data_IF_132594807610
#
_entry.id   IF_132594807610
#
_cell.length_a   1.000
_cell.length_b   1.000
_cell.length_c   1.000
_cell.angle_alpha   90.00
_cell.angle_beta   90.00
_cell.angle_gamma   90.00
#
_symmetry.space_group_name_H-M   'P 1'
#
loop_
_entity.id
_entity.type
_entity.pdbx_description
1 polymer ?
#
# COMPACT_ATOMS: atom_id res chain seq x y z
N UNK A 1 -15.42 -26.79 5.17
CA UNK A 1 -15.14 -26.09 5.76
C UNK A 1 -14.07 -24.91 5.07
N UNK A 2 -14.28 -23.68 4.75
CA UNK A 2 -13.74 -22.81 4.22
C UNK A 2 -11.89 -23.07 4.95
N UNK A 3 -10.89 -23.32 4.19
CA UNK A 3 -9.82 -23.47 5.02
C UNK A 3 -9.22 -21.87 4.53
N UNK A 4 -9.74 -21.13 5.33
CA UNK A 4 -9.42 -19.41 6.10
C UNK A 4 -7.89 -19.74 6.19
N UNK A 5 -7.35 -18.90 5.27
CA UNK A 5 -6.09 -18.64 4.65
C UNK A 5 -5.20 -17.27 5.80
N UNK A 6 -6.26 -17.94 7.46
CA UNK A 6 -5.57 -16.24 8.14
C UNK A 6 -4.15 -16.04 7.78
N UNK A 7 -3.24 -16.24 7.94
CA UNK A 7 -2.03 -15.68 8.04
C UNK A 7 -2.00 -15.25 6.53
N UNK A 8 -2.66 -15.50 5.22
CA UNK A 8 -2.42 -14.45 4.32
C UNK A 8 -3.75 -13.02 4.31
N UNK A 9 -4.59 -13.68 5.01
CA UNK A 9 -5.39 -12.51 5.46
C UNK A 9 -4.74 -11.18 6.13
N UNK A 10 -3.69 -11.59 7.35
CA UNK A 10 -3.34 -10.77 8.01
C UNK A 10 -2.17 -10.08 7.78
N UNK A 11 -1.60 -10.69 6.84
CA UNK A 11 -0.17 -10.48 5.73
C UNK A 11 -0.49 -9.29 4.54
N UNK A 12 -1.90 -9.33 4.22
CA UNK A 12 -2.60 -8.41 3.71
C UNK A 12 -3.10 -6.93 4.11
N UNK A 13 -3.41 -7.53 5.19
CA UNK A 13 -4.12 -6.14 5.80
C UNK A 13 -2.93 -5.47 6.21
N UNK A 14 -1.81 -6.32 7.03
CA UNK A 14 -0.62 -5.56 7.85
C UNK A 14 0.11 -4.77 6.33
N UNK A 15 0.40 -4.78 5.31
CA UNK A 15 0.91 -4.68 4.56
C UNK A 15 0.04 -3.80 3.84
N UNK A 16 -1.33 -3.97 3.24
CA UNK A 16 -1.66 -2.69 2.48
C UNK A 16 -2.40 -1.56 3.66
N UNK A 17 -2.38 -1.93 5.00
CA UNK A 17 -2.26 -0.65 5.44
C UNK A 17 -0.89 -0.01 5.89
N UNK A 18 0.19 -0.36 5.68
CA UNK A 18 1.25 0.25 5.88
C UNK A 18 1.62 1.06 4.52
N UNK A 19 1.07 0.67 3.43
CA UNK A 19 1.15 1.10 2.27
C UNK A 19 0.24 2.07 2.24
N UNK A 20 -0.88 2.19 2.32
CA UNK A 20 -1.95 2.64 2.74
C UNK A 20 -1.92 4.42 3.73
N UNK A 21 -0.63 4.15 4.82
CA UNK A 21 -0.63 5.45 5.47
C UNK A 21 1.00 5.98 4.93
N UNK A 22 1.55 5.29 4.04
CA UNK A 22 2.54 6.00 3.30
C UNK A 22 2.32 6.56 1.82
N UNK A 23 1.16 6.22 1.72
CA UNK A 23 0.45 6.83 0.02
C UNK A 23 -0.07 8.32 0.42
N UNK A 24 -0.84 8.22 2.39
CA UNK A 24 -0.95 9.39 2.37
C UNK A 24 -0.04 10.52 2.80
N UNK A 25 1.25 10.38 3.36
CA UNK A 25 1.97 11.19 3.76
C UNK A 25 2.61 11.22 2.86
N UNK A 26 2.75 10.81 1.40
CA UNK A 26 3.16 11.35 0.05
C UNK A 26 2.32 12.24 -0.73
N UNK A 27 0.92 11.86 -0.24
CA UNK A 27 -0.11 12.70 -1.10
C UNK A 27 -0.15 14.18 -0.31
N UNK A 28 0.07 14.64 1.07
CA UNK A 28 -0.24 15.62 1.84
C UNK A 28 1.42 15.83 2.09
N UNK A 29 1.84 15.56 2.38
CA UNK A 29 3.63 15.65 2.49
C UNK A 29 4.92 15.71 1.31
N UNK A 30 4.21 14.97 0.82
CA UNK A 30 4.82 14.85 -1.12
C UNK A 30 5.38 16.20 -1.73
N UNK A 31 6.14 16.09 -2.69
CA UNK A 31 6.32 16.47 -3.58
C UNK A 31 5.48 16.56 -4.72
N UNK A 32 5.40 15.43 -5.08
CA UNK A 32 4.18 14.92 -5.87
C UNK A 32 3.10 14.09 -5.31
N UNK A 33 1.69 14.86 -5.10
CA UNK A 33 0.51 13.99 -4.62
C UNK A 33 0.09 13.18 -5.60
N UNK A 34 0.22 13.03 -7.12
CA UNK A 34 -0.36 12.41 -7.78
C UNK A 34 0.80 10.46 -7.54
N UNK A 35 1.80 10.90 -7.37
CA UNK A 35 2.26 9.91 -6.99
C UNK A 35 1.97 9.55 -5.45
N UNK A 36 1.64 10.15 -4.91
CA UNK A 36 0.69 9.65 -3.48
C UNK A 36 -0.40 9.16 -3.51
N UNK A 37 -0.94 9.11 -4.13
CA UNK A 37 -2.30 9.03 -4.86
C UNK A 37 -1.96 7.38 -5.35
N UNK A 38 -1.27 7.19 -5.96
CA UNK A 38 -1.09 6.06 -7.07
C UNK A 38 -0.75 4.68 -5.77
N UNK A 39 0.33 5.20 -4.82
CA UNK A 39 0.76 4.54 -3.26
C UNK A 39 -0.66 4.26 -3.25
N UNK A 40 -1.55 5.13 -2.35
CA UNK A 40 -3.01 4.61 -1.97
C UNK A 40 -3.35 4.02 -2.34
N UNK A 41 -4.17 3.95 -4.08
CA UNK A 41 -4.65 2.97 -4.94
C UNK A 41 -4.12 1.88 -4.92
N UNK A 42 -2.86 1.67 -5.39
CA UNK A 42 -1.92 0.69 -5.38
C UNK A 42 -2.06 0.14 -3.94
N UNK A 43 -1.88 0.05 -2.72
CA UNK A 43 -2.24 -0.39 -1.56
C UNK A 43 -3.50 -1.10 -1.39
N UNK A 44 -4.25 -0.44 -1.99
CA UNK A 44 -5.54 -1.14 -2.13
C UNK A 44 -5.23 -3.19 -2.49
N UNK A 45 -4.42 -3.49 -3.59
CA UNK A 45 -4.26 -4.79 -4.06
C UNK A 45 -3.80 -5.56 -2.39
N UNK A 46 -3.22 -4.92 -2.00
CA UNK A 46 -2.83 -6.23 -0.63
C UNK A 46 -4.21 -6.41 0.11
N UNK A 47 -5.36 -5.43 0.45
CA UNK A 47 -6.34 -5.84 1.16
C UNK A 47 -7.22 -7.02 0.67
N UNK A 48 -7.91 -7.99 1.31
CA UNK A 48 -8.29 -9.08 1.38
C UNK A 48 -10.06 -8.56 1.15
N UNK A 49 -10.88 -7.86 1.30
CA UNK A 49 -12.22 -7.58 0.94
C UNK A 49 -11.44 -7.10 -1.00
N UNK A 50 -10.56 -5.84 -1.19
CA UNK A 50 -10.37 -5.62 -2.59
C UNK A 50 -10.08 -6.93 -3.70
N UNK A 51 -9.00 -8.08 -3.12
CA UNK A 51 -9.00 -8.93 -3.27
C UNK A 51 -10.38 -10.05 -4.21
N UNK A 52 -10.99 -10.01 -3.16
CA UNK A 52 -11.99 -10.95 -3.12
C UNK A 52 -13.60 -10.14 -4.10
N UNK A 53 -13.38 -8.63 -3.84
CA UNK A 53 -14.35 -8.53 -4.71
C UNK A 53 -13.29 -8.02 -6.09
N UNK A 54 -12.12 -7.62 -6.61
CA UNK A 54 -11.72 -7.98 -7.93
C UNK A 54 -11.71 -9.30 -8.57
N UNK A 55 -11.58 -10.26 -7.55
CA UNK A 55 -11.73 -11.86 -8.09
C UNK A 55 -13.37 -12.06 -8.65
N UNK A 56 -13.78 -12.09 -7.72
CA UNK A 56 -15.45 -11.89 -8.42
C UNK A 56 -15.99 -11.16 -9.45
N UNK A 57 -15.51 -9.97 -9.55
CA UNK A 57 -15.80 -8.80 -11.17
C UNK A 57 -14.87 -9.80 -12.13
N UNK A 58 -13.58 -9.72 -11.91
CA UNK A 58 -12.30 -10.55 -12.98
C UNK A 58 -12.87 -11.40 -13.43
N UNK A 59 -12.73 -12.50 -13.06
CA UNK A 59 -12.50 -13.85 -12.78
C UNK A 59 -11.07 -13.94 -12.27
N UNK A 60 -9.82 -13.30 -12.06
CA UNK A 60 -9.24 -13.52 -11.78
C UNK A 60 -8.30 -13.26 -10.28
N UNK A 61 -7.36 -14.03 -10.16
CA UNK A 61 -6.94 -13.73 -8.56
C UNK A 61 -5.05 -13.08 -8.99
N UNK A 62 -5.09 -12.50 -8.28
CA UNK A 62 -3.98 -11.10 -8.11
C UNK A 62 -2.55 -12.48 -7.72
N UNK A 63 -1.83 -12.97 -8.63
CA UNK A 63 -0.79 -13.70 -8.26
C UNK A 63 0.60 -12.91 -7.02
N UNK A 64 0.61 -14.18 -6.16
CA UNK A 64 1.50 -13.17 -4.44
C UNK A 64 2.63 -12.69 -5.44
N UNK A 65 3.29 -13.10 -6.48
CA UNK A 65 4.48 -12.46 -6.96
C UNK A 65 4.51 -10.93 -7.49
N UNK A 66 3.22 -10.79 -8.19
CA UNK A 66 3.22 -9.04 -8.73
C UNK A 66 2.91 -8.61 -7.63
N UNK A 67 1.81 -8.98 -6.19
CA UNK A 67 1.99 -8.46 -4.72
C UNK A 67 2.91 -7.88 -4.35
N UNK A 68 3.91 -9.11 -4.25
CA UNK A 68 5.40 -9.40 -4.15
C UNK A 68 6.23 -8.13 -4.69
N UNK A 69 6.68 -7.82 -5.72
CA UNK A 69 6.82 -6.58 -6.96
C UNK A 69 6.65 -5.38 -6.96
N UNK A 70 5.18 -4.97 -6.56
CA UNK A 70 4.82 -3.95 -6.21
C UNK A 70 5.15 -3.37 -5.11
N UNK A 71 5.14 -4.53 -4.23
CA UNK A 71 5.54 -4.00 -1.99
C UNK A 71 7.12 -3.36 -2.39
N UNK A 72 7.56 -4.25 -3.47
CA UNK A 72 9.17 -3.90 -3.21
C UNK A 72 9.13 -2.51 -3.76
N UNK A 73 8.31 -1.88 -4.85
CA UNK A 73 8.58 -0.94 -5.56
C UNK A 73 8.16 0.39 -4.56
N UNK A 74 6.42 0.07 -3.95
CA UNK A 74 6.43 1.38 -2.73
C UNK A 74 6.84 1.42 -2.08
N UNK A 75 8.25 0.18 -1.23
CA UNK A 75 9.26 0.26 -0.15
C UNK A 75 10.06 1.41 -1.15
N UNK A 76 10.97 0.91 -2.29
CA UNK A 76 12.05 0.99 -2.78
C UNK A 76 11.53 3.01 -3.44
N UNK A 77 10.28 3.01 -3.72
CA UNK A 77 10.30 4.51 -4.02
C UNK A 77 9.91 5.05 -2.88
N UNK A 78 9.46 4.84 -1.63
CA UNK A 78 9.07 5.46 -0.40
C UNK A 78 10.15 5.81 -0.05
N UNK A 79 11.11 4.95 0.04
CA UNK A 79 12.41 4.95 1.36
C UNK A 79 13.36 5.25 0.53
N UNK A 80 13.52 5.18 -0.94
CA UNK A 80 14.90 6.00 -1.59
C UNK A 80 14.62 7.15 -2.34
N UNK A 81 13.72 7.16 -3.21
CA UNK A 81 13.43 8.09 -3.94
C UNK A 81 12.37 9.29 -3.32
N UNK A 82 11.53 8.70 -2.55
CA UNK A 82 10.27 9.48 -2.21
C UNK A 82 10.70 10.37 -0.33
N UNK A 83 12.11 10.31 -0.19
CA UNK A 83 12.41 10.88 0.95
C UNK A 83 11.31 11.10 2.61
N UNK A 84 10.70 9.32 2.09
CA UNK A 84 9.69 9.00 3.44
C UNK A 84 9.70 9.75 4.89
N UNK A 85 11.52 9.66 5.56
CA UNK A 85 11.98 10.23 6.82
C UNK A 85 11.77 11.76 6.65
N UNK A 86 11.85 12.17 5.81
CA UNK A 86 11.54 13.87 5.63
C UNK A 86 10.53 14.61 5.56
N UNK A 87 9.55 13.05 4.84
CA UNK A 87 8.41 13.87 4.97
C UNK A 87 7.50 13.71 6.17
N UNK A 88 7.84 12.43 6.70
CA UNK A 88 7.30 12.45 8.01
C UNK A 88 8.22 13.30 9.23
N UNK A 89 9.27 13.66 9.11
CA UNK A 89 9.80 14.95 9.24
C UNK A 89 8.86 16.27 9.93
N UNK A 90 8.78 16.73 8.34
CA UNK A 90 7.23 18.05 7.76
C UNK A 90 6.02 17.37 8.62
N UNK A 91 5.71 16.41 8.57
CA UNK A 91 4.44 15.90 9.52
C UNK A 91 4.11 16.22 10.80
N UNK A 92 5.43 15.97 11.30
CA UNK A 92 5.46 16.29 12.69
C UNK A 92 5.80 17.86 13.64
N UNK A 93 6.35 18.50 12.65
CA UNK A 93 6.38 19.77 12.77
C UNK A 93 5.25 20.60 12.26
N UNK A 94 4.76 20.18 11.47
CA UNK A 94 2.99 20.50 10.61
C UNK A 94 2.08 20.42 12.32
N UNK A 95 2.60 19.44 13.00
CA UNK A 95 1.43 19.25 14.17
C UNK A 95 1.94 19.56 15.56
N UNK A 96 2.89 20.04 15.45
CA UNK A 96 3.24 20.92 16.81
C UNK A 96 2.68 22.67 16.87
#
# INVERSE_FOLDING_TARGET
>A
MENRNVIGELLGWTFGVIFFVIGLINVFWGNDPGFGIFIVLASMAFMPPVNKVFTNMTGWKIPVYLKVLLGAFILWAALGVGELPDKIGMMLENLN
#
